data_IF_373834163524
#
_entry.id   IF_373834163524
#
_cell.length_a   1.000
_cell.length_b   1.000
_cell.length_c   1.000
_cell.angle_alpha   90.00
_cell.angle_beta   90.00
_cell.angle_gamma   90.00
#
_symmetry.space_group_name_H-M   'P 1'
#
loop_
_entity.id
_entity.type
_entity.pdbx_description
1 polymer ?
#
# COMPACT_ATOMS: atom_id res chain seq x y z
N UNK A 1 -22.88 -6.29 12.86
CA UNK A 1 -23.12 -4.32 12.77
C UNK A 1 -21.67 -4.16 13.72
N UNK A 2 -22.44 -4.68 14.74
CA UNK A 2 -21.47 -4.09 15.99
C UNK A 2 -19.66 -4.75 15.49
N UNK A 3 -19.17 -5.55 15.37
CA UNK A 3 -17.91 -6.31 15.32
C UNK A 3 -17.37 -5.46 14.01
N UNK A 4 -17.71 -5.12 13.24
CA UNK A 4 -17.44 -3.67 11.81
C UNK A 4 -17.13 -2.35 12.52
N UNK A 5 -18.01 -1.62 13.29
CA UNK A 5 -18.15 -0.33 14.05
C UNK A 5 -17.02 -0.72 14.87
N UNK A 6 -16.85 -1.50 15.62
CA UNK A 6 -15.65 -1.88 16.78
C UNK A 6 -14.44 -1.81 16.25
N UNK A 7 -13.99 -2.61 14.98
CA UNK A 7 -13.14 -2.99 14.36
C UNK A 7 -12.71 -1.28 13.95
N UNK A 8 -13.49 -1.27 13.12
CA UNK A 8 -13.48 0.95 12.52
C UNK A 8 -12.40 1.62 13.53
N UNK A 9 -13.85 1.61 14.95
CA UNK A 9 -13.30 2.57 15.91
C UNK A 9 -11.55 1.87 16.09
N UNK A 10 -11.57 0.98 16.67
CA UNK A 10 -9.80 -0.03 16.99
C UNK A 10 -8.86 0.49 16.03
N UNK A 11 -8.89 0.25 14.61
CA UNK A 11 -8.38 0.80 13.24
C UNK A 11 -7.65 2.36 13.36
N UNK A 12 -8.81 3.45 13.58
CA UNK A 12 -8.58 4.45 13.75
C UNK A 12 -7.54 5.08 15.07
N UNK A 13 -7.40 4.48 15.83
CA UNK A 13 -6.54 4.12 17.10
C UNK A 13 -5.22 3.43 17.07
N UNK A 14 -4.92 2.10 16.62
CA UNK A 14 -3.81 1.45 16.20
C UNK A 14 -4.46 0.22 14.86
N UNK A 15 -3.84 0.70 13.85
CA UNK A 15 -3.92 -0.28 12.80
C UNK A 15 -3.65 -1.57 13.05
N UNK A 16 -3.08 -2.17 13.92
CA UNK A 16 -2.50 -3.49 14.40
C UNK A 16 -3.87 -4.39 14.83
N UNK A 17 -5.06 -3.47 15.15
CA UNK A 17 -6.32 -3.97 15.69
C UNK A 17 -6.79 -4.75 14.66
N UNK A 18 -6.20 -4.61 13.27
CA UNK A 18 -6.67 -5.27 12.36
C UNK A 18 -6.61 -7.05 12.38
N UNK A 19 -5.18 -7.01 13.19
CA UNK A 19 -4.50 -8.33 13.06
C UNK A 19 -5.52 -9.45 14.09
N UNK A 20 -6.03 -9.02 15.05
CA UNK A 20 -7.40 -9.88 15.83
C UNK A 20 -8.49 -9.83 15.27
N UNK A 21 -9.17 -8.94 14.17
CA UNK A 21 -10.08 -9.27 13.37
C UNK A 21 -10.84 -10.12 12.50
N UNK A 22 -11.42 -10.97 12.16
CA UNK A 22 -11.52 -12.35 12.24
C UNK A 22 -11.27 -12.53 10.41
N UNK A 23 -11.45 -12.60 10.05
CA UNK A 23 -11.12 -13.68 8.26
C UNK A 23 -12.14 -12.80 7.45
N UNK A 24 -13.44 -12.48 8.07
CA UNK A 24 -14.29 -11.98 7.09
C UNK A 24 -14.27 -10.09 7.21
N UNK A 25 -13.69 -10.23 8.54
CA UNK A 25 -13.41 -8.20 8.26
C UNK A 25 -12.02 -7.88 7.82
N UNK A 26 -11.05 -8.93 7.95
CA UNK A 26 -9.82 -9.01 6.83
C UNK A 26 -10.10 -8.86 5.43
N UNK A 27 -11.23 -9.39 5.05
CA UNK A 27 -11.59 -8.95 3.45
C UNK A 27 -12.42 -8.04 2.54
N UNK A 28 -12.93 -7.15 4.22
CA UNK A 28 -13.64 -6.00 4.39
C UNK A 28 -12.70 -4.88 3.40
N UNK A 29 -13.32 -4.27 2.05
CA UNK A 29 -12.72 -3.72 1.46
C UNK A 29 -12.51 -2.18 2.29
N UNK A 30 -13.81 -1.94 2.79
CA UNK A 30 -13.76 -0.66 3.78
C UNK A 30 -12.86 -0.13 5.32
N UNK A 31 -12.73 -1.64 5.75
CA UNK A 31 -11.65 -1.60 6.76
C UNK A 31 -10.46 -1.68 6.39
N UNK A 32 -9.81 -2.40 5.33
CA UNK A 32 -8.60 -2.44 4.53
C UNK A 32 -8.32 -1.19 3.77
N UNK A 33 -8.97 -0.28 3.48
CA UNK A 33 -8.87 1.10 3.05
C UNK A 33 -8.18 2.46 4.46
N UNK A 34 -9.64 2.05 5.56
CA UNK A 34 -9.08 2.64 6.98
C UNK A 34 -7.80 2.14 7.18
N UNK A 35 -7.64 1.32 7.61
CA UNK A 35 -6.44 0.41 7.41
C UNK A 35 -5.14 1.06 7.25
N UNK A 36 -4.66 1.24 6.06
CA UNK A 36 -3.86 1.70 4.40
C UNK A 36 -3.94 3.31 4.55
N UNK A 37 -5.05 3.57 5.02
CA UNK A 37 -4.99 5.44 5.07
C UNK A 37 -4.22 5.99 6.63
N UNK A 38 -4.36 4.84 7.89
CA UNK A 38 -3.77 5.51 8.89
C UNK A 38 -2.38 5.15 8.52
N UNK A 39 -1.95 3.46 8.80
CA UNK A 39 -0.48 3.50 8.09
C UNK A 39 -0.29 2.23 7.03
N UNK A 40 0.33 2.96 5.62
CA UNK A 40 0.33 1.60 4.61
C UNK A 40 0.94 0.75 4.83
N UNK A 41 2.31 0.39 6.29
CA UNK A 41 2.29 -1.38 6.46
C UNK A 41 0.70 -2.10 6.38
N UNK A 42 -0.39 -1.61 7.09
CA UNK A 42 -1.68 -2.10 7.18
C UNK A 42 -1.45 -3.27 6.10
N UNK A 43 -1.51 -2.91 4.95
CA UNK A 43 -1.29 -3.94 3.76
C UNK A 43 -0.94 -5.09 3.79
N UNK A 44 -0.01 -5.65 4.84
CA UNK A 44 0.41 -6.22 5.03
C UNK A 44 -0.63 -7.47 5.87
N UNK A 45 -1.37 -7.08 6.89
CA UNK A 45 -2.75 -7.54 7.46
C UNK A 45 -3.78 -7.65 6.37
N UNK A 46 -3.66 -7.14 5.12
CA UNK A 46 -4.79 -7.54 3.92
C UNK A 46 -5.17 -9.10 3.19
N UNK A 47 -5.56 -9.67 2.60
CA UNK A 47 -5.40 -10.50 1.86
C UNK A 47 -5.28 -10.98 0.99
N UNK A 48 -5.13 -11.74 -0.17
CA UNK A 48 -4.58 -11.78 -1.36
C UNK A 48 -5.53 -10.92 -2.05
N UNK A 49 -6.56 -10.88 -2.12
CA UNK A 49 -7.52 -10.58 -2.83
C UNK A 49 -7.39 -8.51 -2.70
N UNK A 50 -7.43 -7.95 -1.30
CA UNK A 50 -7.20 -6.65 -1.26
C UNK A 50 -6.10 -6.21 -1.77
N UNK A 51 -4.62 -7.20 -1.30
CA UNK A 51 -3.21 -6.56 -2.16
C UNK A 51 -3.26 -6.45 -3.81
N UNK A 52 -4.49 -7.11 -4.46
CA UNK A 52 -4.76 -7.05 -5.57
C UNK A 52 -5.54 -5.76 -5.90
N UNK A 53 -6.05 -5.14 -4.93
CA UNK A 53 -7.19 -3.99 -4.88
C UNK A 53 -6.23 -3.26 -5.28
N UNK A 54 -6.37 -2.48 -6.87
CA UNK A 54 -5.36 -1.29 -7.45
C UNK A 54 -6.13 0.06 -5.76
N UNK A 55 -7.10 0.46 -6.01
CA UNK A 55 -7.53 1.69 -4.77
C UNK A 55 -6.42 1.36 -3.35
N UNK A 56 -6.84 0.24 -2.85
CA UNK A 56 -5.99 0.16 -1.56
C UNK A 56 -4.63 0.26 -2.16
N UNK A 57 -3.95 -0.48 -2.44
CA UNK A 57 -2.32 -0.58 -2.79
C UNK A 57 -2.00 0.57 -3.42
N UNK A 58 -2.63 1.58 -3.92
CA UNK A 58 -2.39 3.00 -4.32
C UNK A 58 -2.29 3.98 -3.14
N UNK A 59 -3.33 3.57 -2.22
CA UNK A 59 -3.78 4.09 -0.84
C UNK A 59 -2.30 3.84 0.05
N UNK A 60 -2.20 2.19 -0.09
CA UNK A 60 -1.08 2.30 0.95
C UNK A 60 0.25 2.66 0.76
N UNK A 61 0.85 3.09 -0.99
CA UNK A 61 2.09 3.08 -1.37
C UNK A 61 1.86 4.93 -0.85
N UNK A 62 0.90 5.56 -1.15
CA UNK A 62 1.25 7.02 -1.15
C UNK A 62 1.22 7.24 0.30
N UNK A 63 0.94 6.13 1.52
CA UNK A 63 1.18 6.62 2.55
C UNK A 63 2.51 5.73 3.40
N UNK A 64 2.84 5.04 2.36
CA UNK A 64 4.29 4.64 2.72
C UNK A 64 5.04 3.35 1.32
N UNK A 65 5.45 4.25 0.69
CA UNK A 65 5.85 3.70 -0.64
C UNK A 65 6.47 1.82 -0.56
N UNK A 66 7.16 1.57 0.59
CA UNK A 66 7.57 0.32 1.03
C UNK A 66 6.57 -0.48 0.83
N UNK A 67 5.05 -0.12 1.49
CA UNK A 67 3.72 -0.96 1.13
C UNK A 67 3.80 -1.66 -0.59
N UNK A 68 4.21 -1.33 -1.53
CA UNK A 68 4.72 -1.94 -2.89
C UNK A 68 5.18 -3.34 -2.71
N UNK A 69 5.82 -3.57 -1.80
CA UNK A 69 6.44 -5.19 -1.18
C UNK A 69 5.48 -6.36 -1.13
N UNK A 70 3.62 -5.99 -0.37
CA UNK A 70 3.24 -6.56 -0.20
C UNK A 70 1.78 -6.64 -1.34
N UNK A 71 2.00 -5.72 -2.28
CA UNK A 71 1.23 -5.31 -3.33
C UNK A 71 1.43 -7.02 -4.02
N UNK A 72 0.41 -7.33 -5.50
CA UNK A 72 0.38 -8.30 -5.93
C UNK A 72 1.43 -8.08 -7.11
N UNK A 73 2.40 -9.06 -8.02
CA UNK A 73 3.13 -9.39 -8.83
C UNK A 73 2.44 -8.39 -10.12
N UNK A 74 0.86 -8.26 -9.74
CA UNK A 74 0.21 -7.43 -11.22
C UNK A 74 0.91 -6.09 -10.91
N UNK A 75 0.19 -5.38 -9.56
CA UNK A 75 0.19 -4.23 -9.26
C UNK A 75 1.60 -3.37 -9.17
N UNK A 76 2.62 -4.78 -8.98
CA UNK A 76 3.81 -4.26 -9.20
C UNK A 76 4.60 -4.13 -10.09
N UNK A 77 3.76 -4.28 -10.75
CA UNK A 77 4.25 -4.33 -12.48
C UNK A 77 2.99 -2.69 -13.01
N UNK A 78 2.70 -2.57 -11.79
CA UNK A 78 1.59 -1.23 -12.73
C UNK A 78 2.01 -0.07 -12.39
N UNK A 79 2.81 0.76 -13.72
CA UNK A 79 3.64 1.81 -13.88
C UNK A 79 2.98 3.49 -13.17
N UNK A 80 1.79 3.28 -12.58
CA UNK A 80 1.59 4.53 -11.95
C UNK A 80 1.51 4.08 -10.23
N UNK A 81 1.14 2.17 -9.54
CA UNK A 81 1.47 2.53 -8.41
C UNK A 81 2.87 2.69 -7.99
N UNK A 82 4.02 1.76 -8.80
CA UNK A 82 5.24 2.13 -8.99
C UNK A 82 5.67 3.50 -8.85
N UNK A 83 5.60 4.06 -9.14
CA UNK A 83 5.51 6.16 -9.97
C UNK A 83 4.97 6.51 -8.07
N UNK A 84 3.85 6.01 -7.72
CA UNK A 84 3.71 6.77 -6.79
C UNK A 84 4.33 6.23 -5.45
N UNK A 85 4.83 4.75 -5.63
CA UNK A 85 5.70 4.24 -4.08
C UNK A 85 7.13 5.06 -4.11
N UNK A 86 7.38 4.85 -5.09
CA UNK A 86 9.04 5.51 -5.44
C UNK A 86 9.05 7.45 -5.28
N UNK A 87 7.79 7.72 -5.72
CA UNK A 87 7.44 9.26 -5.40
C UNK A 87 7.66 9.30 -3.81
N UNK A 88 7.06 8.62 -3.28
CA UNK A 88 6.74 8.32 -1.63
C UNK A 88 8.26 8.36 -0.86
N UNK A 89 8.73 7.31 -1.44
CA UNK A 89 10.28 6.66 -1.02
C UNK A 89 11.47 6.08 -2.18
N UNK A 90 12.34 6.66 -2.59
CA UNK A 90 12.82 6.00 -4.11
C UNK A 90 13.05 4.85 -3.79
N UNK A 91 13.58 4.23 -2.62
CA UNK A 91 13.78 2.92 -2.24
C UNK A 91 12.86 1.73 -2.66
N UNK A 92 11.67 2.60 -2.72
CA UNK A 92 10.80 1.35 -2.91
C UNK A 92 10.84 1.13 -4.19
N UNK A 93 11.02 1.47 -5.28
CA UNK A 93 11.49 0.97 -6.95
C UNK A 93 12.26 -0.62 -6.71
N UNK A 94 12.90 -1.10 -5.51
CA UNK A 94 13.21 -2.43 -5.58
C UNK A 94 12.32 -3.48 -4.97
N UNK A 95 10.85 -2.70 -4.80
CA UNK A 95 9.82 -3.64 -5.00
C UNK A 95 9.11 -4.10 -5.82
N UNK A 96 9.16 -2.89 -6.88
CA UNK A 96 8.39 -2.60 -8.28
C UNK A 96 8.88 -4.08 -9.31
N UNK A 97 8.30 -4.45 -10.45
CA UNK A 97 8.57 -5.56 -10.90
C UNK A 97 9.80 -5.08 -11.64
N UNK A 98 11.04 -5.62 -12.71
CA UNK A 98 12.61 -5.75 -13.16
C UNK A 98 12.21 -4.68 -14.07
N UNK A 99 11.03 -5.17 -14.74
CA UNK A 99 10.94 -4.15 -16.14
C UNK A 99 10.71 -2.70 -15.68
N UNK A 100 10.08 -2.30 -14.38
CA UNK A 100 10.13 -0.56 -14.41
C UNK A 100 10.94 -0.69 -13.54
N UNK A 101 11.95 -1.63 -12.89
CA UNK A 101 13.21 -0.68 -12.01
C UNK A 101 14.20 -0.61 -12.74
N UNK A 102 14.08 -1.47 -14.60
CA UNK A 102 15.31 -0.83 -15.44
C UNK A 102 15.05 -0.20 -16.62
N UNK A 103 12.87 1.37 -16.32
CA UNK A 103 12.62 1.83 -16.88
C UNK A 103 13.29 3.24 -16.49
N UNK A 104 14.42 4.19 -17.63
CA UNK A 104 14.84 4.73 -17.64
C UNK A 104 14.11 6.18 -17.14
N UNK A 105 13.13 5.98 -16.98
CA UNK A 105 11.87 6.92 -17.08
C UNK A 105 11.41 7.51 -15.60
N UNK A 106 11.55 6.48 -15.10
CA UNK A 106 11.25 6.16 -13.33
C UNK A 106 12.55 6.24 -12.95
N UNK A 107 13.26 6.05 -12.95
CA UNK A 107 14.90 6.23 -12.46
C UNK A 107 15.26 7.29 -12.61
N UNK A 108 15.45 7.98 -14.06
CA UNK A 108 15.77 9.14 -14.20
C UNK A 108 14.89 10.53 -13.68
N UNK A 109 13.63 10.10 -13.16
CA UNK A 109 12.61 10.78 -12.31
C UNK A 109 13.05 11.13 -10.91
N UNK A 110 13.46 10.06 -9.85
CA UNK A 110 14.62 10.32 -9.40
C UNK A 110 15.84 10.43 -8.72
N UNK A 111 16.51 10.77 -9.89
CA UNK A 111 17.61 10.96 -10.24
C UNK A 111 17.94 12.04 -10.01
N UNK A 112 16.62 12.95 -10.88
CA UNK A 112 17.22 14.46 -11.92
C UNK A 112 15.89 15.60 -10.66
N UNK A 113 15.13 14.72 -9.65
CA UNK A 113 14.63 15.67 -8.66
C UNK A 113 15.35 16.07 -7.12
N UNK A 114 15.93 16.87 -7.05
CA UNK A 114 16.44 17.33 -5.54
C UNK A 114 14.98 17.73 -4.41
N UNK A 115 14.82 17.04 -3.82
CA UNK A 115 13.60 17.72 -2.53
C UNK A 115 13.25 18.67 -2.65
N UNK A 116 12.29 19.40 -2.84
CA UNK A 116 12.16 20.63 -2.46
C UNK A 116 12.06 20.50 -0.53
N UNK A 117 12.95 21.37 -0.32
CA UNK A 117 13.12 21.24 1.53
C UNK A 117 11.71 21.67 2.09
#
# INVERSE_FOLDING_TARGET
>A
KNDRDLILAAITQDCNALRFASKELKKDRAIALAAVSQDGRALRLANQELNNDREIVLAAVTQYGHALQFASIELKNDRVIALAAVSQDGRALEFASAELRDDHEIVSRFLVSPFPS
#
